data_IF_389533391268
#
_entry.id   IF_389533391268
#
_cell.length_a   1.000
_cell.length_b   1.000
_cell.length_c   1.000
_cell.angle_alpha   90.00
_cell.angle_beta   90.00
_cell.angle_gamma   90.00
#
_symmetry.space_group_name_H-M   'P 1'
#
loop_
_entity.id
_entity.type
_entity.pdbx_description
1 polymer ?
#
# COMPACT_ATOMS: atom_id res chain seq x y z
N UNK A 1 1.81 -30.39 -75.40
CA UNK A 1 0.49 -30.16 -75.19
C UNK A 1 0.03 -30.83 -74.23
N UNK A 2 -0.03 -30.49 -72.77
CA UNK A 2 -0.32 -31.21 -72.23
C UNK A 2 -1.20 -29.76 -70.96
N UNK A 3 -2.20 -29.89 -70.82
CA UNK A 3 -3.19 -28.56 -70.21
C UNK A 3 -2.96 -28.91 -68.55
N UNK A 4 -2.31 -28.51 -67.94
CA UNK A 4 -2.69 -28.74 -66.17
C UNK A 4 -3.79 -27.72 -65.34
N UNK A 5 -4.80 -28.57 -65.11
CA UNK A 5 -5.77 -28.38 -64.74
C UNK A 5 -5.95 -27.75 -63.12
N UNK A 6 -5.82 -26.63 -62.86
CA UNK A 6 -5.63 -25.65 -61.26
C UNK A 6 -7.05 -26.44 -60.80
N UNK A 7 -6.98 -27.54 -59.72
CA UNK A 7 -7.60 -28.01 -58.80
C UNK A 7 -8.58 -26.49 -57.99
N UNK A 8 -9.00 -26.08 -57.90
CA UNK A 8 -9.68 -25.10 -57.12
C UNK A 8 -9.98 -25.85 -55.94
N UNK A 9 -9.32 -26.41 -55.02
CA UNK A 9 -10.05 -26.80 -53.25
C UNK A 9 -10.88 -25.90 -53.08
N UNK A 10 -12.08 -26.53 -52.90
CA UNK A 10 -13.19 -26.20 -52.19
C UNK A 10 -12.80 -26.41 -50.90
N UNK A 11 -12.31 -26.30 -49.69
CA UNK A 11 -12.12 -26.15 -48.56
C UNK A 11 -13.24 -26.14 -47.62
N UNK A 12 -13.66 -27.11 -46.98
CA UNK A 12 -15.09 -27.24 -45.82
C UNK A 12 -14.81 -26.37 -45.22
N UNK A 13 -15.36 -25.30 -45.67
CA UNK A 13 -15.42 -24.02 -44.40
C UNK A 13 -15.81 -24.81 -43.42
N UNK A 14 -15.20 -25.06 -42.05
CA UNK A 14 -15.77 -25.48 -41.14
C UNK A 14 -16.44 -24.18 -40.03
N UNK A 15 -17.31 -24.71 -38.89
CA UNK A 15 -17.99 -23.20 -38.43
C UNK A 15 -17.38 -22.49 -38.03
N UNK A 16 -16.35 -22.52 -37.77
CA UNK A 16 -15.63 -20.97 -38.13
C UNK A 16 -15.61 -20.08 -39.19
N UNK A 17 -15.22 -20.85 -40.14
CA UNK A 17 -15.57 -19.96 -41.74
C UNK A 17 -17.18 -19.49 -41.82
N UNK A 18 -18.25 -20.86 -41.51
CA UNK A 18 -19.18 -20.27 -41.63
C UNK A 18 -19.68 -18.63 -40.47
N UNK A 19 -19.65 -18.86 -39.69
CA UNK A 19 -19.39 -17.83 -38.41
C UNK A 19 -19.18 -16.61 -39.23
N UNK A 20 -17.58 -16.70 -39.28
CA UNK A 20 -16.94 -15.51 -39.98
C UNK A 20 -17.93 -14.78 -41.23
N UNK A 21 -17.80 -15.67 -42.24
CA UNK A 21 -19.33 -15.30 -43.33
C UNK A 21 -20.10 -14.82 -42.97
N UNK A 22 -21.16 -14.90 -42.16
CA UNK A 22 -22.32 -14.84 -41.38
C UNK A 22 -21.70 -13.10 -41.06
N UNK A 23 -20.99 -12.84 -40.10
CA UNK A 23 -20.78 -11.39 -39.73
C UNK A 23 -20.22 -10.16 -40.52
N UNK A 24 -19.05 -10.96 -41.80
CA UNK A 24 -18.52 -9.99 -42.81
C UNK A 24 -19.65 -9.26 -43.47
N UNK A 25 -20.33 -9.97 -44.09
CA UNK A 25 -21.53 -9.55 -44.51
C UNK A 25 -22.55 -8.64 -43.68
N UNK A 26 -22.34 -8.89 -42.87
CA UNK A 26 -23.83 -8.52 -42.07
C UNK A 26 -23.64 -6.93 -41.32
N UNK A 27 -24.83 -5.99 -41.87
CA UNK A 27 -24.81 -4.68 -41.26
C UNK A 27 -24.87 -4.47 -39.92
N UNK A 28 -25.09 -5.69 -39.37
CA UNK A 28 -24.89 -5.90 -37.22
C UNK A 28 -23.27 -6.02 -37.12
N UNK A 29 -22.32 -6.14 -37.82
CA UNK A 29 -20.67 -6.36 -37.51
C UNK A 29 -20.64 -4.93 -37.40
N UNK A 30 -21.01 -3.71 -37.88
CA UNK A 30 -20.82 -2.17 -38.26
C UNK A 30 -21.21 -1.88 -36.36
N UNK A 31 -22.68 -1.95 -36.13
CA UNK A 31 -22.85 -2.27 -34.53
C UNK A 31 -22.12 -2.56 -33.67
N UNK A 32 -21.83 -3.98 -34.15
CA UNK A 32 -20.92 -4.79 -32.97
C UNK A 32 -19.72 -3.86 -32.73
N UNK A 33 -18.82 -3.31 -33.51
CA UNK A 33 -17.40 -3.15 -33.59
C UNK A 33 -17.85 -1.10 -32.79
N UNK A 34 -18.94 -0.71 -33.45
CA UNK A 34 -19.26 0.47 -32.61
C UNK A 34 -19.79 0.42 -31.28
N UNK A 35 -20.23 -0.59 -30.87
CA UNK A 35 -20.59 -0.72 -29.60
C UNK A 35 -19.00 -1.21 -28.81
N UNK A 36 -18.62 -1.86 -29.22
CA UNK A 36 -17.45 -2.47 -28.64
C UNK A 36 -16.38 -1.48 -27.88
N UNK A 37 -16.50 -0.06 -29.21
CA UNK A 37 -14.82 0.27 -29.02
C UNK A 37 -15.81 1.64 -28.04
N UNK A 38 -17.11 1.98 -28.27
CA UNK A 38 -17.52 2.60 -27.42
C UNK A 38 -17.46 2.13 -25.62
N UNK A 39 -17.93 0.73 -25.81
CA UNK A 39 -17.59 0.09 -23.88
C UNK A 39 -15.99 0.32 -23.92
N UNK A 40 -15.01 -0.43 -24.69
CA UNK A 40 -13.63 0.03 -25.04
C UNK A 40 -13.40 1.33 -24.14
N UNK A 41 -13.76 2.22 -24.52
CA UNK A 41 -13.87 3.88 -24.14
C UNK A 41 -14.57 4.11 -22.91
N UNK A 42 -15.55 3.26 -22.17
CA UNK A 42 -16.15 3.67 -21.23
C UNK A 42 -15.30 2.79 -20.43
N UNK A 43 -15.03 1.55 -20.35
CA UNK A 43 -14.11 0.75 -19.53
C UNK A 43 -12.77 1.77 -19.51
N UNK A 44 -12.09 2.45 -20.37
CA UNK A 44 -10.61 3.07 -20.03
C UNK A 44 -11.25 4.32 -19.11
N UNK A 45 -11.85 5.05 -19.08
CA UNK A 45 -12.71 6.10 -18.25
C UNK A 45 -12.91 5.81 -17.08
N UNK A 46 -13.62 4.13 -16.65
CA UNK A 46 -14.41 3.86 -15.44
C UNK A 46 -13.36 3.02 -14.75
N UNK A 47 -12.24 2.57 -15.12
CA UNK A 47 -11.17 1.70 -14.59
C UNK A 47 -9.89 2.90 -13.93
N UNK A 48 -10.00 2.76 -12.69
CA UNK A 48 -9.20 3.29 -11.58
C UNK A 48 -7.77 3.30 -12.50
N UNK A 49 -6.55 4.17 -12.61
CA UNK A 49 -5.75 4.42 -12.79
C UNK A 49 -4.48 4.00 -11.28
N UNK A 50 -4.28 3.49 -11.36
CA UNK A 50 -3.17 2.85 -9.70
C UNK A 50 -2.22 2.76 -10.73
N UNK A 51 -0.64 3.26 -10.62
CA UNK A 51 0.41 2.74 -10.85
C UNK A 51 0.72 1.84 -10.15
N UNK A 52 0.74 1.50 -9.09
CA UNK A 52 0.85 -0.15 -8.26
C UNK A 52 -0.67 -0.69 -8.20
N UNK A 53 -0.58 -1.87 -7.81
CA UNK A 53 -1.95 -2.34 -7.45
C UNK A 53 -1.70 -2.23 -5.79
N UNK A 54 -2.88 -1.81 -5.73
CA UNK A 54 -2.90 -1.67 -3.55
C UNK A 54 -2.85 -3.22 -2.60
N UNK A 55 -1.60 -3.27 -2.44
CA UNK A 55 -1.48 -4.96 -2.30
C UNK A 55 -1.75 -4.19 -0.16
N UNK A 56 -2.61 -4.03 0.52
CA UNK A 56 -2.91 -3.56 1.71
C UNK A 56 -2.53 -4.33 2.74
N UNK A 57 -1.05 -4.83 3.09
CA UNK A 57 -0.20 -4.98 4.23
C UNK A 57 -0.16 -4.66 5.01
N UNK A 58 -1.12 -4.63 6.44
CA UNK A 58 -1.05 -4.12 7.68
C UNK A 58 0.07 -4.12 8.79
N UNK A 59 0.90 -3.39 8.25
CA UNK A 59 2.45 -2.72 9.27
C UNK A 59 1.93 -2.00 10.08
N UNK A 60 2.59 -2.10 11.43
CA UNK A 60 2.55 -1.85 12.48
C UNK A 60 3.72 -1.65 13.66
N UNK A 61 4.55 -0.88 14.01
CA UNK A 61 5.52 -0.64 14.60
C UNK A 61 5.34 -0.18 16.09
N UNK A 62 6.00 -0.92 17.00
CA UNK A 62 5.65 -1.04 18.49
C UNK A 62 6.80 -0.42 19.14
N UNK A 63 6.41 0.88 19.44
CA UNK A 63 8.15 1.45 20.02
C UNK A 63 7.68 1.57 21.61
N UNK A 64 8.83 0.78 22.33
CA UNK A 64 8.80 0.76 23.74
C UNK A 64 10.15 1.44 24.61
N UNK A 65 9.93 2.71 25.35
CA UNK A 65 11.19 3.00 25.92
C UNK A 65 11.50 2.30 26.96
N UNK A 66 12.41 1.67 27.17
CA UNK A 66 13.42 0.65 28.44
C UNK A 66 14.35 1.76 29.26
N UNK A 67 13.69 2.81 29.65
CA UNK A 67 15.19 3.48 30.39
C UNK A 67 16.42 2.71 31.68
N UNK A 68 17.43 2.61 31.36
CA UNK A 68 18.17 2.28 32.04
C UNK A 68 18.86 0.70 32.20
N UNK A 69 18.06 -0.02 30.66
CA UNK A 69 18.63 -1.21 30.30
C UNK A 69 19.60 -1.13 29.33
N UNK A 70 20.45 -1.80 29.19
CA UNK A 70 21.29 -2.39 27.75
C UNK A 70 20.78 -3.34 26.55
N UNK A 71 21.29 -3.10 25.39
CA UNK A 71 20.20 -3.44 24.27
C UNK A 71 20.10 -5.69 24.51
N UNK A 72 21.10 -6.03 25.60
CA UNK A 72 20.97 -6.71 25.98
C UNK A 72 19.76 -7.84 26.50
N UNK A 73 19.54 -7.00 27.53
CA UNK A 73 18.40 -6.91 28.59
C UNK A 73 16.88 -6.58 28.34
N UNK A 74 16.40 -5.34 26.83
CA UNK A 74 15.82 -4.94 26.19
C UNK A 74 15.20 -6.37 25.81
N UNK A 75 16.29 -6.90 24.75
CA UNK A 75 15.58 -8.44 24.12
C UNK A 75 15.20 -9.42 25.38
N UNK A 76 15.87 -9.82 25.70
CA UNK A 76 15.69 -10.62 27.24
C UNK A 76 14.50 -10.34 28.05
N UNK A 77 14.47 -9.33 28.31
CA UNK A 77 13.24 -8.63 29.01
C UNK A 77 11.89 -8.02 28.42
N UNK A 78 12.28 -7.46 27.42
CA UNK A 78 11.08 -6.85 26.92
C UNK A 78 10.88 -7.35 25.54
N UNK A 79 11.57 -7.67 24.50
CA UNK A 79 11.56 -7.75 22.83
C UNK A 79 11.28 -8.95 23.05
N UNK A 80 11.85 -10.12 23.47
CA UNK A 80 11.39 -11.52 22.86
C UNK A 80 10.11 -12.09 23.57
N UNK A 81 9.88 -11.58 25.19
CA UNK A 81 8.20 -11.56 25.75
C UNK A 81 7.36 -10.78 24.62
N UNK A 82 7.53 -10.35 24.15
CA UNK A 82 6.86 -9.22 23.28
C UNK A 82 6.39 -9.94 21.79
N UNK A 83 7.37 -10.20 21.24
CA UNK A 83 7.16 -10.80 20.54
C UNK A 83 6.22 -12.42 20.37
N UNK A 84 6.40 -12.76 21.54
CA UNK A 84 5.91 -14.57 21.56
C UNK A 84 4.38 -14.39 22.01
N UNK A 85 4.13 -12.73 22.67
CA UNK A 85 2.47 -12.67 23.19
C UNK A 85 2.31 -11.90 21.84
N UNK A 86 2.71 -11.34 20.97
CA UNK A 86 2.25 -10.91 19.50
C UNK A 86 2.03 -12.15 18.46
N UNK A 87 2.59 -12.65 18.31
CA UNK A 87 2.76 -14.08 17.69
C UNK A 87 1.43 -14.77 18.25
N UNK A 88 0.38 -14.70 19.35
CA UNK A 88 -0.10 -15.51 19.56
C UNK A 88 -1.75 -14.61 18.65
N UNK A 89 -1.52 -13.52 18.26
CA UNK A 89 -2.39 -12.58 17.22
C UNK A 89 -2.77 -13.26 16.28
N UNK A 90 -4.19 -14.02 15.78
CA UNK A 90 -4.71 -14.18 14.35
C UNK A 90 -4.52 -13.20 13.70
N UNK A 91 -4.08 -13.36 12.73
CA UNK A 91 -3.86 -12.55 11.29
C UNK A 91 -2.08 -11.84 11.75
N UNK A 92 -1.67 -12.26 12.38
CA UNK A 92 0.25 -11.94 12.35
C UNK A 92 0.92 -13.06 11.36
N UNK A 93 1.69 -12.76 9.81
CA UNK A 93 2.28 -13.36 9.76
C UNK A 93 3.97 -12.93 10.42
N UNK A 94 4.53 -11.88 10.33
CA UNK A 94 5.57 -11.64 11.08
C UNK A 94 5.47 -10.49 11.79
N UNK A 95 6.65 -10.95 12.89
CA UNK A 95 6.88 -10.21 14.04
C UNK A 95 8.56 -9.84 14.11
N UNK A 96 9.55 -8.98 13.71
CA UNK A 96 10.86 -8.57 14.10
C UNK A 96 10.75 -7.49 14.99
N UNK A 97 12.01 -7.64 15.81
CA UNK A 97 12.32 -7.25 17.03
C UNK A 97 13.87 -6.36 16.51
N UNK A 98 14.11 -5.19 17.14
CA UNK A 98 14.88 -4.58 16.99
C UNK A 98 15.42 -3.76 18.70
N UNK A 99 16.28 -4.41 18.95
CA UNK A 99 16.30 -4.01 20.47
C UNK A 99 17.72 -3.22 20.53
N UNK A 100 17.50 -1.98 21.39
CA UNK A 100 18.67 -0.80 21.26
C UNK A 100 18.99 -0.47 22.95
N UNK A 101 19.95 0.23 23.35
CA UNK A 101 20.00 0.49 24.23
C UNK A 101 18.80 1.44 24.91
N UNK A 102 17.97 1.41 26.36
CA UNK A 102 16.58 2.20 26.58
C UNK A 102 15.68 2.08 25.54
N UNK A 103 15.68 1.00 24.45
CA UNK A 103 14.84 1.29 23.31
C UNK A 103 14.01 0.05 22.60
N UNK A 104 13.18 -0.52 22.57
CA UNK A 104 12.79 -1.51 21.55
C UNK A 104 11.70 -1.02 20.71
N UNK A 105 12.14 -1.42 19.46
CA UNK A 105 11.14 -1.58 17.95
C UNK A 105 10.74 -3.20 17.78
N UNK A 106 9.55 -3.10 17.82
CA UNK A 106 9.04 -4.39 17.16
C UNK A 106 7.72 -3.94 16.07
N UNK A 107 8.12 -4.58 15.21
CA UNK A 107 7.47 -4.39 13.68
C UNK A 107 6.95 -5.76 13.60
N UNK A 108 5.22 -5.57 13.74
CA UNK A 108 4.24 -6.18 13.33
C UNK A 108 3.80 -6.03 11.86
N UNK A 109 3.89 -7.41 11.05
CA UNK A 109 3.29 -7.73 9.71
C UNK A 109 2.18 -8.44 9.97
N UNK A 110 1.01 -7.98 9.15
CA UNK A 110 -0.26 -8.88 9.26
C UNK A 110 -0.21 -9.75 7.52
N UNK A 111 -0.75 -10.51 7.87
CA UNK A 111 -1.37 -11.01 6.38
C UNK A 111 -1.80 -10.11 5.50
N UNK A 112 -1.54 -10.26 4.00
CA UNK A 112 -2.19 -9.75 3.12
C UNK A 112 -3.66 -9.56 3.18
N UNK A 113 -4.59 -8.89 2.92
CA UNK A 113 -5.59 -8.61 3.02
C UNK A 113 -6.82 -8.29 4.61
N UNK A 114 -6.08 -8.24 5.47
CA UNK A 114 -6.48 -8.15 6.97
C UNK A 114 -6.63 -6.85 6.73
N UNK A 115 -8.00 -6.40 7.82
CA UNK A 115 -8.24 -4.92 7.70
C UNK A 115 -7.00 -4.20 8.91
N UNK A 116 -6.54 -2.96 8.71
CA UNK A 116 -5.56 -2.20 9.16
C UNK A 116 -6.23 -2.05 10.57
N UNK A 117 -7.66 -1.02 10.71
CA UNK A 117 -7.71 -1.09 11.98
C UNK A 117 -7.80 -2.12 12.94
N UNK A 118 -8.56 -3.16 12.22
CA UNK A 118 -9.37 -4.31 13.23
C UNK A 118 -7.60 -4.81 13.82
N UNK A 119 -6.73 -4.77 12.99
CA UNK A 119 -5.51 -5.22 13.34
C UNK A 119 -4.87 -4.49 14.49
N UNK A 120 -4.75 -3.27 14.00
CA UNK A 120 -4.18 -2.04 15.40
C UNK A 120 -5.14 -2.19 16.68
N UNK A 121 -6.47 -2.90 16.81
CA UNK A 121 -7.20 -2.47 17.59
C UNK A 121 -6.87 -3.94 18.63
N UNK A 122 -6.82 -5.39 17.61
CA UNK A 122 -6.50 -6.61 18.33
C UNK A 122 -4.90 -6.49 18.86
N UNK A 123 -3.61 -5.90 18.39
CA UNK A 123 -2.34 -5.19 18.43
C UNK A 123 -2.67 -5.12 19.90
N UNK A 124 -3.25 -3.54 20.09
CA UNK A 124 -3.77 -2.94 21.51
C UNK A 124 -4.06 -3.27 22.48
N UNK A 125 -5.53 -4.09 22.46
CA UNK A 125 -6.37 -5.07 23.40
C UNK A 125 -4.73 -5.93 24.00
N UNK A 126 -4.88 -6.68 23.03
CA UNK A 126 -3.72 -7.92 23.45
C UNK A 126 -2.27 -7.33 24.38
N UNK A 127 -1.71 -6.27 23.58
CA UNK A 127 -0.74 -5.43 24.67
C UNK A 127 -1.14 -5.20 26.14
N UNK A 128 -2.58 -4.28 26.01
CA UNK A 128 -2.88 -3.77 27.20
C UNK A 128 -3.32 -4.76 28.21
N UNK A 129 -3.82 -5.51 27.85
CA UNK A 129 -4.19 -7.12 28.51
C UNK A 129 -3.12 -7.95 29.36
N UNK A 130 -1.89 -7.69 28.65
CA UNK A 130 -0.47 -8.05 29.23
C UNK A 130 -0.19 -7.22 30.04
N UNK A 131 0.45 -6.09 30.24
CA UNK A 131 0.95 -4.89 30.31
C UNK A 131 1.58 -5.41 32.13
N UNK A 132 1.08 -5.98 32.74
CA UNK A 132 1.54 -6.80 33.83
C UNK A 132 2.46 -7.49 33.85
N UNK A 133 2.55 -8.23 32.80
CA UNK A 133 4.19 -8.95 32.42
C UNK A 133 5.06 -8.51 32.00
N UNK A 134 5.16 -6.75 31.74
CA UNK A 134 6.21 -5.92 30.93
C UNK A 134 6.80 -6.28 32.54
N UNK A 135 8.49 -5.46 32.62
CA UNK A 135 9.40 -5.50 33.55
C UNK A 135 8.72 -3.82 34.11
N UNK A 136 8.95 -3.38 35.92
CA UNK A 136 8.51 -2.34 36.23
C UNK A 136 9.71 -1.04 35.48
N UNK A 137 9.04 0.25 35.35
CA UNK A 137 9.64 1.30 34.52
C UNK A 137 9.89 1.47 32.92
N UNK A 138 9.26 0.17 32.47
CA UNK A 138 9.00 0.51 30.81
C UNK A 138 8.29 1.19 30.93
N UNK A 139 8.18 2.12 29.64
CA UNK A 139 7.05 2.88 29.14
C UNK A 139 5.85 2.22 28.35
N UNK A 140 4.33 2.68 28.36
CA UNK A 140 3.77 2.11 27.47
C UNK A 140 4.13 1.84 26.31
N UNK A 141 3.73 0.90 25.62
CA UNK A 141 3.96 0.67 23.93
C UNK A 141 3.02 1.63 23.22
N UNK A 142 3.72 2.70 22.19
CA UNK A 142 3.77 3.65 21.22
C UNK A 142 3.12 2.82 20.16
N UNK A 143 2.01 2.30 19.88
CA UNK A 143 1.63 1.83 18.10
C UNK A 143 1.74 2.96 16.95
N UNK A 144 2.44 2.79 16.22
CA UNK A 144 2.72 3.49 14.73
C UNK A 144 2.82 2.46 13.57
N UNK A 145 0.82 2.55 13.10
CA UNK A 145 0.71 1.84 11.52
C UNK A 145 1.43 2.42 10.56
N UNK A 146 1.59 1.89 9.75
CA UNK A 146 2.87 2.15 9.00
C UNK A 146 1.77 1.93 7.52
N UNK A 147 1.40 3.11 6.59
CA UNK A 147 0.45 2.87 5.19
C UNK A 147 1.77 2.97 4.30
N UNK A 148 1.61 2.11 2.94
CA UNK A 148 1.85 2.58 1.93
C UNK A 148 2.16 4.08 1.19
N UNK A 149 1.11 4.88 1.89
CA UNK A 149 0.70 6.32 1.64
C UNK A 149 2.12 7.14 2.23
N UNK A 150 2.87 6.35 3.17
CA UNK A 150 3.38 7.51 4.10
C UNK A 150 5.13 7.40 3.36
N UNK A 151 4.87 7.20 2.08
CA UNK A 151 6.20 7.41 1.00
C UNK A 151 6.19 9.06 1.26
N UNK A 152 7.52 9.76 1.47
CA UNK A 152 7.87 11.15 0.92
C UNK A 152 8.00 11.18 0.19
N UNK A 153 7.12 12.38 -0.54
CA UNK A 153 7.20 12.84 -2.17
C UNK A 153 7.94 13.81 -2.49
N UNK A 154 8.64 14.65 -1.25
CA UNK A 154 9.17 15.66 -1.40
C UNK A 154 10.61 15.84 0.08
N UNK A 155 11.71 15.29 -0.12
CA UNK A 155 12.90 15.54 0.67
C UNK A 155 13.47 16.81 0.32
N UNK A 156 13.13 17.73 1.39
CA UNK A 156 13.73 18.78 1.57
C UNK A 156 14.99 19.05 2.84
N UNK A 157 16.26 19.20 2.42
CA UNK A 157 17.38 19.10 3.26
C UNK A 157 18.24 20.87 3.35
N UNK A 158 17.67 21.39 5.21
CA UNK A 158 18.47 22.32 5.14
C UNK A 158 19.91 22.61 5.36
N UNK A 159 21.04 23.16 5.17
CA UNK A 159 22.42 23.49 5.34
C UNK A 159 22.55 24.78 5.51
N UNK A 160 23.96 25.05 6.25
CA UNK A 160 24.24 26.28 6.49
C UNK A 160 25.81 25.85 7.17
N UNK A 161 26.82 26.71 6.39
CA UNK A 161 28.11 26.84 7.00
C UNK A 161 28.17 27.89 8.61
N UNK A 162 27.14 28.64 8.52
CA UNK A 162 27.51 29.91 9.36
C UNK A 162 25.99 29.98 10.65
N UNK A 163 25.13 29.06 10.21
CA UNK A 163 23.95 28.85 11.33
C UNK A 163 23.80 27.50 11.66
N UNK A 164 23.57 27.89 13.27
CA UNK A 164 23.39 26.45 14.49
C UNK A 164 22.17 25.77 14.09
N UNK A 165 22.42 24.33 14.01
CA UNK A 165 21.25 23.23 14.28
C UNK A 165 20.05 23.65 15.20
N UNK A 166 20.27 24.69 15.86
CA UNK A 166 19.09 24.96 16.94
C UNK A 166 18.09 26.04 15.21
N UNK A 167 18.55 27.15 14.72
CA UNK A 167 18.14 28.04 13.71
C UNK A 167 17.71 26.80 12.37
N UNK A 168 18.16 26.17 12.43
CA UNK A 168 17.98 25.31 10.77
C UNK A 168 16.72 24.55 11.29
N UNK A 169 16.77 24.25 12.26
CA UNK A 169 15.61 23.04 12.75
C UNK A 169 13.81 23.89 12.92
N UNK A 170 14.16 25.43 13.28
CA UNK A 170 13.17 25.98 13.64
C UNK A 170 12.42 26.29 11.72
N UNK A 171 13.69 27.20 10.91
CA UNK A 171 13.49 27.25 9.94
C UNK A 171 12.41 26.18 8.90
N UNK A 172 13.16 25.07 9.22
CA UNK A 172 12.38 23.69 8.76
C UNK A 172 10.98 23.38 9.11
N UNK A 173 10.86 23.61 10.15
CA UNK A 173 9.65 23.74 11.25
C UNK A 173 8.49 24.97 10.81
N UNK A 174 8.81 25.94 10.21
CA UNK A 174 7.93 26.76 9.51
C UNK A 174 7.82 26.37 8.34
N UNK A 175 8.58 25.78 7.35
CA UNK A 175 8.41 25.54 6.12
C UNK A 175 7.85 24.23 5.79
N UNK A 176 7.69 23.28 6.44
CA UNK A 176 6.62 22.25 6.84
C UNK A 176 5.37 22.88 7.33
N UNK A 177 5.27 24.01 8.25
CA UNK A 177 4.05 24.34 8.31
C UNK A 177 3.09 25.17 7.07
N UNK A 178 4.18 26.26 6.51
CA UNK A 178 3.41 26.29 5.12
C UNK A 178 3.21 25.59 4.30
N UNK A 179 4.49 24.05 3.90
CA UNK A 179 4.14 23.75 2.75
C UNK A 179 2.81 22.67 2.79
N UNK A 180 2.30 21.76 3.91
CA UNK A 180 1.73 20.71 4.86
C UNK A 180 0.43 21.38 4.18
N UNK A 181 -0.32 22.53 4.48
CA UNK A 181 -1.19 23.10 4.09
C UNK A 181 -1.69 23.08 2.36
N UNK A 182 -0.79 23.58 1.38
CA UNK A 182 -0.56 23.48 -0.15
C UNK A 182 -0.85 22.39 -0.37
N UNK A 183 -0.04 21.33 -0.21
CA UNK A 183 -0.31 19.75 -0.55
C UNK A 183 -2.07 19.10 0.11
N UNK A 184 -2.16 19.57 1.18
CA UNK A 184 -3.46 19.20 1.81
C UNK A 184 -4.85 19.63 0.77
N UNK A 185 -4.54 20.93 0.69
CA UNK A 185 -5.41 21.80 -0.73
C UNK A 185 -5.67 21.35 -1.87
N UNK A 186 -4.13 21.30 -2.38
CA UNK A 186 -4.05 20.56 -3.44
C UNK A 186 -4.81 18.97 -3.96
N UNK A 187 -4.25 18.40 -2.79
CA UNK A 187 -5.29 17.00 -2.78
C UNK A 187 -6.68 17.22 -3.07
N UNK A 188 -6.80 17.77 -2.13
CA UNK A 188 -8.46 18.31 -2.04
C UNK A 188 -8.62 18.42 -3.52
N UNK A 189 -8.48 19.69 -3.67
CA UNK A 189 -8.92 19.82 -5.33
C UNK A 189 -9.11 19.36 -6.39
N UNK A 190 -7.92 18.46 -6.80
CA UNK A 190 -7.82 17.27 -7.42
C UNK A 190 -8.78 16.30 -7.02
N UNK A 191 -9.35 15.68 -6.06
CA UNK A 191 -10.29 15.14 -5.94
C UNK A 191 -11.33 15.48 -5.94
N UNK A 192 -12.12 16.82 -5.59
CA UNK A 192 -13.43 17.09 -5.96
C UNK A 192 -13.62 17.45 -7.15
N UNK A 193 -12.23 18.00 -8.07
CA UNK A 193 -12.31 17.75 -9.28
C UNK A 193 -12.82 16.65 -10.03
N UNK A 194 -12.13 15.86 -9.62
CA UNK A 194 -12.93 14.44 -9.86
C UNK A 194 -13.77 13.66 -9.96
N UNK A 195 -14.41 14.13 -8.42
CA UNK A 195 -15.95 13.96 -8.23
C UNK A 195 -16.89 14.77 -9.04
N UNK A 196 -16.54 15.87 -9.09
CA UNK A 196 -17.18 16.58 -10.08
C UNK A 196 -17.28 16.30 -11.56
N UNK A 197 -16.47 15.98 -12.49
CA UNK A 197 -16.56 14.74 -13.49
C UNK A 197 -16.96 13.70 -13.58
N UNK A 198 -17.28 13.02 -12.42
CA UNK A 198 -17.97 11.69 -12.96
C UNK A 198 -19.49 11.84 -12.45
#
# INVERSE_FOLDING_TARGET
MTHGQSESSHGSQGLAGMLAKSFIDSKLTFLFILASVLLGAFAVFMLPREEEPQIKVPMVDVLVGVPGFSAEEVEKRVAAPMEKLIWEIPGVEYVYSISRPEEALVIVRYTVGEDVERSLVKLNQKLQSNFDRIPPGVTFPLLKPRSIDDVPILTLTFHSPVEDHYFLRRVAAEVDEHINPLFAVSLKNNLTESLNKA
#
